data_IF_458759179793
#
_entry.id   IF_458759179793
#
_cell.length_a   1.000
_cell.length_b   1.000
_cell.length_c   1.000
_cell.angle_alpha   90.00
_cell.angle_beta   90.00
_cell.angle_gamma   90.00
#
_symmetry.space_group_name_H-M   'P 1'
#
loop_
_entity.id
_entity.type
_entity.pdbx_description
1 polymer ?
#
# COMPACT_ATOMS: atom_id res chain seq x y z
N UNK A 1 -24.19 7.67 15.08
CA UNK A 1 -24.22 7.33 14.07
C UNK A 1 -23.32 8.27 12.31
N UNK A 2 -23.14 9.54 12.87
CA UNK A 2 -21.99 10.20 12.08
C UNK A 2 -20.45 9.31 12.15
N UNK A 3 -19.99 9.71 13.41
CA UNK A 3 -18.62 9.45 14.20
C UNK A 3 -18.32 7.77 13.62
N UNK A 4 -19.38 6.70 13.90
CA UNK A 4 -19.44 5.70 13.54
C UNK A 4 -19.13 5.39 12.45
N UNK A 5 -19.69 6.05 11.52
CA UNK A 5 -19.34 5.72 9.55
C UNK A 5 -18.09 5.82 9.78
N UNK A 6 -17.31 7.22 9.71
CA UNK A 6 -16.03 7.52 9.70
C UNK A 6 -15.17 6.70 10.11
N UNK A 7 -15.20 6.12 11.62
CA UNK A 7 -14.27 5.13 12.04
C UNK A 7 -14.59 3.84 11.19
N UNK A 8 -15.60 3.71 10.58
CA UNK A 8 -16.24 2.32 9.80
C UNK A 8 -14.91 2.44 8.76
N UNK A 9 -15.08 3.58 8.20
CA UNK A 9 -13.79 3.94 6.69
C UNK A 9 -12.34 3.66 7.14
N UNK A 10 -12.17 4.40 8.62
CA UNK A 10 -10.82 4.37 8.85
C UNK A 10 -10.41 3.25 9.50
N UNK A 11 -11.16 1.77 9.59
CA UNK A 11 -10.85 0.32 10.42
C UNK A 11 -10.91 -0.20 8.85
N UNK A 12 -12.15 0.13 7.25
CA UNK A 12 -11.26 -0.66 6.24
C UNK A 12 -10.32 -0.70 5.60
N UNK A 13 -9.90 1.09 5.45
CA UNK A 13 -8.37 1.69 5.13
C UNK A 13 -7.13 0.77 6.26
N UNK A 14 -8.02 0.90 7.45
CA UNK A 14 -6.83 -0.10 7.98
C UNK A 14 -6.49 -1.66 7.94
N UNK A 15 -7.17 -2.43 7.21
CA UNK A 15 -6.83 -3.92 7.07
C UNK A 15 -6.51 -3.68 5.54
N UNK A 16 -6.41 -2.53 5.24
CA UNK A 16 -5.51 -2.53 3.81
C UNK A 16 -4.55 -2.23 3.74
N UNK A 17 -4.11 -1.43 4.55
CA UNK A 17 -3.04 -1.22 5.26
C UNK A 17 -2.38 -2.07 5.88
N UNK A 18 -2.49 -2.68 6.53
CA UNK A 18 -2.35 -4.13 7.61
C UNK A 18 -2.34 -5.35 6.91
N UNK A 19 -2.71 -5.39 5.73
CA UNK A 19 -2.28 -6.50 4.75
C UNK A 19 -0.74 -6.05 3.96
N UNK A 20 -0.88 -5.04 3.80
CA UNK A 20 -0.07 -4.62 2.75
C UNK A 20 1.69 -4.73 3.90
N UNK A 21 1.72 -4.56 5.04
CA UNK A 21 2.59 -4.62 6.21
C UNK A 21 3.04 -6.12 6.58
N UNK A 22 2.27 -6.86 6.43
CA UNK A 22 2.34 -8.32 6.65
C UNK A 22 3.11 -8.66 5.23
N UNK A 23 2.91 -8.70 4.00
CA UNK A 23 3.55 -8.88 2.50
C UNK A 23 4.97 -8.48 3.03
N UNK A 24 5.26 -7.22 3.53
CA UNK A 24 6.94 -7.00 3.86
C UNK A 24 7.73 -7.45 5.14
N UNK A 25 6.11 -8.03 5.89
CA UNK A 25 6.74 -8.28 6.85
C UNK A 25 7.62 -9.49 7.35
N UNK A 26 9.29 -9.50 7.78
CA UNK A 26 9.76 -10.52 7.24
C UNK A 26 10.18 -11.41 8.75
N UNK A 27 9.98 -12.73 8.80
CA UNK A 27 10.24 -13.72 9.66
C UNK A 27 11.14 -14.96 9.20
N UNK A 28 12.23 -14.56 10.00
CA UNK A 28 13.47 -15.36 9.62
C UNK A 28 13.27 -17.03 9.41
N UNK A 29 13.63 -17.44 8.33
CA UNK A 29 13.70 -18.78 7.92
C UNK A 29 15.39 -19.29 7.64
N UNK A 30 16.25 -19.25 8.19
CA UNK A 30 17.90 -20.20 7.96
C UNK A 30 18.06 -20.59 6.97
N UNK A 31 17.40 -21.65 6.84
CA UNK A 31 17.64 -22.40 5.34
C UNK A 31 17.52 -21.84 4.24
N UNK A 32 16.32 -20.93 4.11
CA UNK A 32 15.59 -19.96 3.11
C UNK A 32 16.09 -18.88 2.78
N UNK A 33 16.74 -18.20 4.26
CA UNK A 33 17.79 -17.39 4.26
C UNK A 33 19.17 -17.47 3.55
N UNK A 34 19.87 -18.45 3.68
CA UNK A 34 21.02 -19.23 3.77
C UNK A 34 20.91 -18.88 1.72
N UNK A 35 19.94 -19.55 1.30
CA UNK A 35 20.05 -20.43 0.00
C UNK A 35 19.70 -18.88 -0.81
N UNK A 36 18.38 -17.84 -0.05
CA UNK A 36 18.71 -16.21 -0.64
C UNK A 36 20.13 -15.48 -0.79
N UNK A 37 20.56 -15.44 0.02
CA UNK A 37 22.02 -15.22 0.44
C UNK A 37 23.41 -15.57 -0.59
N UNK A 38 23.24 -16.74 -0.56
CA UNK A 38 23.54 -17.69 -1.47
C UNK A 38 23.88 -17.27 -3.14
N UNK A 39 22.22 -17.27 -3.50
CA UNK A 39 22.12 -16.88 -5.03
C UNK A 39 22.69 -15.33 -5.11
N UNK A 40 22.29 -14.58 -4.24
CA UNK A 40 22.90 -13.01 -4.23
C UNK A 40 24.57 -13.15 -4.27
N UNK A 41 24.71 -13.33 -3.87
CA UNK A 41 26.84 -13.54 -3.64
C UNK A 41 26.85 -13.65 -5.01
N UNK A 42 26.64 -15.07 -5.59
CA UNK A 42 26.84 -15.10 -7.07
C UNK A 42 26.42 -14.51 -8.01
N UNK A 43 25.79 -13.47 -8.03
CA UNK A 43 25.16 -12.68 -8.81
C UNK A 43 25.27 -11.41 -9.28
N UNK A 44 25.82 -11.26 -7.20
CA UNK A 44 26.97 -9.87 -6.77
C UNK A 44 28.29 -9.36 -7.70
N UNK A 45 28.01 -8.36 -7.51
CA UNK A 45 29.72 -7.75 -7.78
C UNK A 45 30.72 -7.89 -7.09
N UNK A 46 31.82 -8.50 -7.07
CA UNK A 46 33.14 -8.48 -6.31
C UNK A 46 33.02 -7.52 -5.28
N UNK A 47 32.46 -6.17 -5.28
CA UNK A 47 32.60 -5.02 -4.45
C UNK A 47 31.64 -5.53 -3.38
N UNK A 48 30.62 -6.14 -3.74
CA UNK A 48 29.50 -6.11 -2.58
C UNK A 48 29.74 -7.77 -2.26
N UNK A 49 30.45 -8.67 -2.45
CA UNK A 49 30.94 -10.25 -2.29
C UNK A 49 31.23 -10.05 -0.50
N UNK A 50 32.03 -9.10 -0.11
CA UNK A 50 32.75 -9.16 1.32
C UNK A 50 31.33 -9.19 2.40
N UNK A 51 30.16 -7.76 2.03
CA UNK A 51 29.32 -7.91 3.13
C UNK A 51 28.50 -8.97 2.87
N UNK A 52 28.30 -9.66 1.57
CA UNK A 52 27.73 -10.90 2.03
C UNK A 52 27.74 -12.04 2.50
N UNK A 53 28.85 -12.31 1.95
CA UNK A 53 29.80 -13.52 3.21
C UNK A 53 29.91 -13.51 4.71
N UNK A 54 29.74 -12.26 4.89
CA UNK A 54 29.64 -11.48 6.67
C UNK A 54 27.79 -12.15 7.18
N UNK A 55 26.85 -11.69 6.00
CA UNK A 55 25.67 -12.08 6.19
C UNK A 55 25.56 -13.73 6.28
N UNK A 56 26.26 -14.41 5.32
CA UNK A 56 26.27 -15.38 5.49
C UNK A 56 26.21 -16.61 6.36
N UNK A 57 27.73 -15.79 7.18
CA UNK A 57 28.45 -16.19 8.20
C UNK A 57 27.38 -16.47 9.35
N UNK A 58 26.93 -15.16 9.69
CA UNK A 58 25.88 -14.66 10.72
C UNK A 58 24.80 -15.99 10.65
N UNK A 59 24.32 -16.20 9.54
CA UNK A 59 23.02 -17.06 9.19
C UNK A 59 23.08 -18.41 9.74
N UNK A 60 24.76 -18.79 8.79
CA UNK A 60 25.26 -19.96 9.43
C UNK A 60 25.39 -20.66 10.77
N UNK A 61 25.87 -19.30 11.76
CA UNK A 61 26.05 -19.21 13.15
C UNK A 61 24.77 -19.09 13.75
N UNK A 62 23.54 -18.92 13.37
CA UNK A 62 22.79 -18.30 14.19
C UNK A 62 22.85 -16.97 14.95
N UNK A 63 23.64 -16.24 14.17
CA UNK A 63 23.10 -15.04 14.79
C UNK A 63 22.78 -14.02 14.23
N UNK A 64 22.31 -12.66 14.55
CA UNK A 64 21.66 -11.82 13.69
C UNK A 64 21.91 -11.33 12.52
N UNK A 65 21.30 -11.38 11.36
CA UNK A 65 21.48 -10.48 9.76
C UNK A 65 20.23 -10.11 9.34
N UNK A 66 20.51 -9.20 8.18
CA UNK A 66 20.02 -8.65 7.02
C UNK A 66 18.62 -9.66 6.62
N UNK A 67 17.61 -9.40 6.43
CA UNK A 67 17.07 -9.77 5.89
C UNK A 67 17.28 -9.56 4.44
N UNK A 68 17.33 -10.80 3.69
CA UNK A 68 18.00 -11.12 2.51
C UNK A 68 16.50 -10.66 1.21
N UNK A 69 15.31 -11.22 1.74
CA UNK A 69 14.56 -10.47 0.82
C UNK A 69 14.21 -9.05 1.13
N UNK A 70 14.86 -8.19 1.27
CA UNK A 70 14.62 -6.80 0.76
C UNK A 70 14.72 -6.01 -0.16
N UNK A 71 16.26 -6.69 -1.10
CA UNK A 71 16.39 -6.64 -2.48
C UNK A 71 15.10 -6.55 -3.31
N UNK A 72 14.12 -7.76 -3.20
CA UNK A 72 13.32 -8.00 -3.66
C UNK A 72 11.61 -7.44 -3.73
N UNK A 73 11.52 -6.78 -2.34
CA UNK A 73 10.50 -5.83 -1.94
C UNK A 73 10.37 -4.41 -2.87
N UNK A 74 9.20 -4.91 -3.81
CA UNK A 74 8.44 -3.72 -4.66
C UNK A 74 8.33 -2.52 -4.19
N UNK A 75 8.17 -2.27 -2.64
CA UNK A 75 7.71 -1.19 -1.89
C UNK A 75 8.01 -1.52 -0.24
N UNK A 76 7.89 -0.53 0.25
CA UNK A 76 8.73 -0.53 1.88
C UNK A 76 8.05 0.19 2.93
N UNK A 77 8.02 0.26 4.06
CA UNK A 77 7.39 1.10 4.64
C UNK A 77 6.57 2.74 4.55
N UNK A 78 7.77 3.14 3.98
CA UNK A 78 7.62 4.97 3.68
C UNK A 78 6.16 4.70 2.35
N UNK A 79 6.06 3.69 1.25
CA UNK A 79 5.26 3.65 0.59
C UNK A 79 3.89 3.30 0.93
N UNK A 80 3.78 2.60 2.07
CA UNK A 80 3.00 2.19 2.57
C UNK A 80 2.33 3.01 3.05
N UNK A 81 3.15 3.98 3.93
CA UNK A 81 2.79 5.03 4.89
C UNK A 81 2.57 6.11 3.83
N UNK A 82 2.59 6.11 2.43
CA UNK A 82 2.24 7.19 1.38
C UNK A 82 0.78 6.87 0.91
N UNK A 83 0.39 5.58 1.07
CA UNK A 83 -1.08 5.27 0.56
C UNK A 83 -2.50 5.28 1.69
N UNK A 84 -1.55 5.33 2.80
CA UNK A 84 -1.99 5.45 4.35
C UNK A 84 -2.92 6.69 4.20
N UNK A 85 -1.62 7.89 3.92
CA UNK A 85 -1.64 8.91 4.28
C UNK A 85 -2.92 9.30 2.96
N UNK A 86 -2.70 9.18 1.61
CA UNK A 86 -3.75 9.50 0.34
C UNK A 86 -5.10 8.57 1.18
N UNK A 87 -5.38 7.56 1.48
CA UNK A 87 -6.70 7.14 2.17
C UNK A 87 -7.51 8.19 3.06
N UNK A 88 -6.06 8.48 3.95
CA UNK A 88 -7.08 9.28 4.97
C UNK A 88 -7.11 10.81 4.67
N UNK A 89 -6.25 11.31 3.75
CA UNK A 89 -6.81 12.20 2.88
C UNK A 89 -8.01 12.60 2.04
N UNK A 90 -8.11 11.16 1.17
CA UNK A 90 -9.77 10.82 1.10
C UNK A 90 -10.66 10.84 2.15
N UNK A 91 -10.75 10.60 3.40
CA UNK A 91 -11.70 10.46 4.09
C UNK A 91 -12.23 11.92 4.76
N UNK A 92 -10.98 12.86 4.84
CA UNK A 92 -11.08 14.18 5.47
C UNK A 92 -11.72 15.00 4.46
N UNK A 93 -11.23 15.14 3.32
CA UNK A 93 -11.74 15.68 2.11
C UNK A 93 -13.31 15.50 2.48
N UNK A 94 -13.87 13.97 1.88
CA UNK A 94 -15.15 13.98 1.68
C UNK A 94 -15.84 14.15 3.10
N UNK A 95 -15.40 14.14 3.93
CA UNK A 95 -16.23 14.24 5.47
C UNK A 95 -16.18 16.19 5.47
N UNK A 96 -15.57 16.54 4.94
CA UNK A 96 -15.66 18.35 4.69
C UNK A 96 -16.17 18.74 3.78
N UNK A 97 -16.53 18.04 2.52
CA UNK A 97 -17.22 18.26 1.23
C UNK A 97 -18.92 18.10 1.76
N UNK A 98 -19.00 17.90 2.71
CA UNK A 98 -20.60 17.06 3.47
C UNK A 98 -21.21 18.51 3.91
N UNK A 99 -19.85 18.78 4.48
CA UNK A 99 -20.73 19.96 5.92
C UNK A 99 -21.05 21.38 5.31
N UNK A 100 -20.38 21.55 3.34
CA UNK A 100 -20.76 22.76 2.55
C UNK A 100 -22.34 21.87 2.72
N UNK A 101 -23.74 22.26 2.96
CA UNK A 101 -24.58 21.68 2.47
C UNK A 101 -25.41 21.99 0.63
N UNK A 102 -24.13 22.32 0.02
CA UNK A 102 -24.04 22.26 -1.28
C UNK A 102 -23.05 21.80 -2.09
N UNK A 103 -22.17 20.65 -1.43
CA UNK A 103 -20.86 20.26 -1.77
C UNK A 103 -21.44 19.67 -3.21
N UNK A 104 -20.84 20.65 -3.94
CA UNK A 104 -20.99 20.16 -5.62
C UNK A 104 -20.45 18.69 -6.21
N UNK A 105 -21.09 17.87 -6.36
CA UNK A 105 -21.34 16.93 -6.92
C UNK A 105 -19.67 16.61 -7.56
N UNK A 106 -19.22 17.56 -8.34
CA UNK A 106 -17.81 17.95 -9.00
C UNK A 106 -16.71 18.36 -8.34
N UNK A 107 -16.98 18.77 -6.64
CA UNK A 107 -16.04 18.43 -5.22
C UNK A 107 -15.65 17.33 -5.19
N UNK A 108 -16.74 16.19 -4.89
CA UNK A 108 -16.70 15.39 -4.60
C UNK A 108 -16.12 14.15 -5.93
N UNK A 109 -16.34 14.44 -7.37
CA UNK A 109 -15.40 13.45 -8.18
C UNK A 109 -14.07 14.34 -8.23
N UNK A 110 -14.11 15.60 -8.07
CA UNK A 110 -12.27 16.03 -8.19
C UNK A 110 -11.78 15.15 -6.89
N UNK A 111 -12.13 14.99 -5.58
CA UNK A 111 -11.43 14.27 -4.59
C UNK A 111 -11.47 12.63 -4.88
N UNK A 112 -12.38 11.96 -5.66
CA UNK A 112 -11.85 10.64 -5.93
C UNK A 112 -11.35 10.46 -7.02
N UNK A 113 -11.77 11.19 -8.27
CA UNK A 113 -10.16 11.85 -9.02
C UNK A 113 -8.77 11.71 -8.49
N UNK A 114 -8.54 12.49 -7.76
CA UNK A 114 -7.45 13.00 -7.35
C UNK A 114 -6.40 11.91 -6.44
N UNK A 115 -7.66 10.79 -5.46
CA UNK A 115 -7.24 9.91 -4.75
C UNK A 115 -6.80 8.61 -5.99
N UNK A 116 -7.43 8.59 -6.97
CA UNK A 116 -7.10 7.78 -7.79
C UNK A 116 -6.25 7.83 -8.36
N UNK A 117 -5.50 9.12 -8.75
CA UNK A 117 -4.42 9.50 -9.17
C UNK A 117 -3.43 9.53 -8.59
N UNK A 118 -3.10 9.47 -7.85
CA UNK A 118 -2.44 9.25 -5.95
C UNK A 118 -1.77 7.88 -6.34
N UNK A 119 -3.07 7.40 -6.02
CA UNK A 119 -2.82 5.50 -6.08
C UNK A 119 -1.98 4.89 -7.30
N UNK A 120 -2.81 5.66 -8.22
CA UNK A 120 -1.71 5.14 -9.92
C UNK A 120 -0.39 5.35 -9.58
N UNK A 121 -0.14 6.57 -9.33
CA UNK A 121 1.57 6.86 -9.12
C UNK A 121 2.04 6.17 -7.93
N UNK A 122 1.29 6.02 -7.16
CA UNK A 122 2.22 5.29 -5.87
C UNK A 122 2.48 3.51 -6.71
N UNK A 123 1.45 2.93 -7.08
CA UNK A 123 1.75 1.94 -7.99
C UNK A 123 2.47 1.46 -8.99
N UNK A 124 2.50 2.69 -9.49
CA UNK A 124 3.53 2.23 -10.43
C UNK A 124 4.90 2.57 -10.01
N UNK A 125 5.15 3.42 -9.32
CA UNK A 125 6.07 3.96 -8.66
C UNK A 125 6.44 2.49 -7.87
N UNK A 126 5.81 1.40 -7.53
CA UNK A 126 6.18 0.20 -6.85
C UNK A 126 6.23 -0.53 -7.47
N UNK A 127 6.20 -0.60 -9.10
CA UNK A 127 6.51 -1.42 -10.08
C UNK A 127 5.27 -2.59 -10.32
N UNK A 128 4.11 -1.79 -10.00
CA UNK A 128 3.01 -2.80 -9.92
C UNK A 128 2.34 -3.53 -9.00
N UNK A 129 3.37 -3.74 -7.90
CA UNK A 129 3.50 -5.01 -6.81
C UNK A 129 2.29 -4.18 -5.03
N UNK A 130 2.16 -2.99 -5.40
CA UNK A 130 1.58 -2.35 -4.35
C UNK A 130 -0.08 -2.72 -4.28
N UNK A 131 -0.66 -3.17 -5.38
CA UNK A 131 -2.00 -3.44 -5.68
C UNK A 131 -2.47 -5.09 -6.02
N UNK A 132 -2.63 -5.92 -5.25
CA UNK A 132 -3.01 -7.00 -5.92
C UNK A 132 -4.62 -6.98 -6.07
N UNK A 133 -5.28 -8.45 -6.47
CA UNK A 133 -6.65 -8.81 -6.49
C UNK A 133 -7.33 -8.05 -5.79
N UNK A 134 -6.92 -9.04 -4.89
CA UNK A 134 -7.70 -8.36 -3.15
C UNK A 134 -7.39 -6.65 -2.56
N UNK A 135 -6.23 -6.43 -3.19
CA UNK A 135 -6.51 -5.22 -2.39
C UNK A 135 -7.25 -3.57 -3.50
N UNK A 136 -7.36 -4.24 -4.59
CA UNK A 136 -7.68 -3.56 -5.76
C UNK A 136 -9.72 -3.92 -5.62
N UNK A 137 -9.65 -4.69 -4.62
CA UNK A 137 -11.60 -5.04 -4.50
C UNK A 137 -11.79 -4.52 -3.16
N UNK A 138 -10.70 -4.24 -2.49
CA UNK A 138 -11.47 -3.49 -1.12
C UNK A 138 -11.01 -1.84 -1.24
N UNK A 139 -10.24 -1.34 -1.99
CA UNK A 139 -9.85 -0.42 -2.38
C UNK A 139 -11.10 0.30 -3.11
N UNK A 140 -11.74 -0.34 -4.35
CA UNK A 140 -12.81 -0.02 -4.81
C UNK A 140 -13.74 0.13 -3.79
N UNK A 141 -14.25 -0.82 -3.23
CA UNK A 141 -15.36 -0.59 -1.75
C UNK A 141 -15.28 0.04 -0.81
N UNK A 142 -14.01 0.26 -0.70
CA UNK A 142 -13.68 2.00 0.45
C UNK A 142 -14.23 3.05 -0.50
N UNK A 143 -13.59 3.33 -1.63
CA UNK A 143 -13.90 4.23 -1.93
C UNK A 143 -15.39 4.74 -2.19
N UNK A 144 -16.16 3.54 -3.43
CA UNK A 144 -18.04 3.91 -3.52
C UNK A 144 -18.64 3.31 -2.30
N UNK A 145 -18.13 2.59 -1.18
CA UNK A 145 -18.94 3.58 0.46
C UNK A 145 -18.71 4.82 0.86
N UNK A 146 -17.51 5.24 0.62
CA UNK A 146 -17.39 6.38 1.26
C UNK A 146 -17.82 7.38 0.70
N UNK A 147 -17.82 7.23 -0.95
CA UNK A 147 -18.68 8.10 -1.32
C UNK A 147 -20.17 8.96 -1.36
N UNK A 148 -21.09 7.54 -1.36
CA UNK A 148 -21.85 6.96 -1.46
C UNK A 148 -21.92 7.89 0.37
N UNK A 149 -21.66 7.68 1.36
CA UNK A 149 -21.81 8.39 2.20
C UNK A 149 -21.80 9.58 2.39
N UNK A 150 -20.90 10.63 1.48
CA UNK A 150 -20.76 11.41 1.10
C UNK A 150 -21.97 12.13 0.19
N UNK A 151 -22.98 11.77 -0.09
CA UNK A 151 -24.10 11.65 -1.23
C UNK A 151 -23.83 11.39 -2.81
N UNK A 152 -22.56 10.86 -2.86
CA UNK A 152 -22.07 10.88 -4.32
C UNK A 152 -22.22 9.65 -5.10
N UNK A 153 -23.49 8.69 -5.84
CA UNK A 153 -23.47 7.57 -6.18
C UNK A 153 -23.01 7.03 -7.54
N UNK A 154 -22.03 8.03 -8.45
CA UNK A 154 -21.76 7.11 -9.57
C UNK A 154 -20.02 7.40 -9.32
N UNK A 155 -19.38 7.04 -8.12
CA UNK A 155 -18.24 7.16 -7.31
C UNK A 155 -17.54 5.46 -8.50
N UNK A 156 -18.06 4.93 -8.94
CA UNK A 156 -17.58 3.56 -9.73
C UNK A 156 -17.96 3.88 -11.28
N UNK A 157 -18.36 4.91 -11.85
CA UNK A 157 -17.96 5.39 -13.24
C UNK A 157 -16.73 5.99 -13.22
N UNK A 158 -16.20 7.43 -12.14
CA UNK A 158 -15.07 7.51 -11.92
C UNK A 158 -13.72 6.43 -11.99
N UNK A 159 -14.31 5.47 -11.32
CA UNK A 159 -13.27 4.39 -10.98
C UNK A 159 -12.73 3.80 -12.19
N UNK A 160 -14.17 3.17 -12.86
CA UNK A 160 -14.06 2.50 -14.20
C UNK A 160 -13.44 3.32 -15.29
N UNK A 161 -13.22 4.76 -15.44
CA UNK A 161 -12.73 5.40 -16.45
C UNK A 161 -11.22 6.12 -15.65
N UNK A 162 -10.95 5.95 -14.76
CA UNK A 162 -9.35 6.64 -14.40
C UNK A 162 -8.78 5.49 -13.36
N UNK A 163 -8.93 4.58 -12.80
CA UNK A 163 -8.24 3.57 -12.47
C UNK A 163 -6.86 2.63 -13.15
N UNK A 164 -5.99 2.68 -13.28
CA UNK A 164 -4.92 1.85 -14.09
C UNK A 164 -4.17 0.80 -13.10
N UNK A 165 -4.30 0.61 -11.94
CA UNK A 165 -4.06 -0.53 -11.10
C UNK A 165 -4.95 -2.01 -11.21
#
# INVERSE_FOLDING_TARGET
MIFDKIESFRNQKQGIIDDLRVCITYTPNRDNDLLCFMEQYLKADPKNRPRLLEEIKHCINGEEYENPFLAYNYYNEKDIKELDNVLDEFIDKLKNSRKASNGSDKEIENVIADTIFKINELHDKCYGELIDSWRNKRLIEFIVTSAKYAGYENAIDIINEKKLW
#
